data_IF_933045373414
#
_entry.id   IF_933045373414
#
_cell.length_a   1.000
_cell.length_b   1.000
_cell.length_c   1.000
_cell.angle_alpha   90.00
_cell.angle_beta   90.00
_cell.angle_gamma   90.00
#
_symmetry.space_group_name_H-M   'P 1'
#
loop_
_entity.id
_entity.type
_entity.pdbx_description
1 polymer ?
#
# COMPACT_ATOMS: atom_id res chain seq x y z
N UNK A 1 16.14 10.86 15.80
CA UNK A 1 16.04 11.88 14.26
C UNK A 1 16.00 10.52 13.54
N UNK A 2 15.01 10.75 12.56
CA UNK A 2 14.38 9.64 11.67
C UNK A 2 15.94 9.52 10.69
N UNK A 3 16.21 7.80 10.06
CA UNK A 3 17.01 7.47 9.29
C UNK A 3 16.24 6.61 8.27
N UNK A 4 15.36 6.68 8.14
CA UNK A 4 14.75 5.74 7.10
C UNK A 4 13.10 5.90 6.96
N UNK A 5 12.84 5.92 5.61
CA UNK A 5 10.99 6.44 5.62
C UNK A 5 10.70 4.91 4.94
N UNK A 6 9.10 4.77 5.17
CA UNK A 6 9.43 3.69 4.65
C UNK A 6 7.41 3.72 3.83
N UNK A 7 7.22 3.72 2.69
CA UNK A 7 6.64 4.28 2.21
C UNK A 7 5.61 3.06 1.75
N UNK A 8 4.31 2.84 1.41
CA UNK A 8 3.18 2.22 1.29
C UNK A 8 3.28 2.68 -0.55
N UNK A 9 2.70 2.07 -1.12
CA UNK A 9 2.39 2.89 -2.78
C UNK A 9 1.43 3.27 -2.88
N UNK A 10 -0.10 2.31 -2.89
CA UNK A 10 -1.10 2.88 -3.60
C UNK A 10 -1.73 3.51 -1.99
N UNK A 11 -2.32 4.81 -2.49
CA UNK A 11 -2.78 5.69 -1.86
C UNK A 11 -1.59 6.48 -0.78
N UNK A 12 -0.22 5.97 -0.77
CA UNK A 12 0.57 6.49 -0.42
C UNK A 12 1.75 7.63 -1.03
N UNK A 13 2.11 7.05 -2.49
CA UNK A 13 2.79 7.43 -3.26
C UNK A 13 2.47 7.91 -4.54
N UNK A 14 1.02 6.26 -5.28
CA UNK A 14 -0.19 7.31 -5.89
C UNK A 14 -1.20 7.26 -5.41
N UNK A 15 -2.10 8.05 -6.61
CA UNK A 15 -3.86 8.03 -6.33
C UNK A 15 -4.05 6.86 -7.06
N UNK A 16 -4.01 5.98 -6.07
CA UNK A 16 -4.95 4.44 -7.18
C UNK A 16 -5.57 3.90 -6.62
N UNK A 17 -6.28 4.18 -5.00
CA UNK A 17 -7.00 3.47 -4.38
C UNK A 17 -8.59 4.08 -4.89
N UNK A 18 -9.03 4.80 -5.36
CA UNK A 18 -10.08 4.97 -6.21
C UNK A 18 -10.82 4.23 -7.76
N UNK A 19 -9.33 3.98 -7.99
CA UNK A 19 -9.49 2.86 -9.40
C UNK A 19 -9.37 1.81 -8.77
N UNK A 20 -8.87 1.14 -7.98
CA UNK A 20 -9.17 -0.09 -7.51
C UNK A 20 -10.31 -0.39 -7.14
N UNK A 21 -10.70 0.56 -6.00
CA UNK A 21 -11.86 0.54 -5.61
C UNK A 21 -13.26 0.55 -6.63
N UNK A 22 -13.16 0.90 -7.61
CA UNK A 22 -13.94 0.76 -9.10
C UNK A 22 -13.88 -1.00 -9.43
N UNK A 23 -12.60 -1.00 -9.54
CA UNK A 23 -12.37 -2.78 -10.60
C UNK A 23 -12.85 -3.63 -9.22
N UNK A 24 -12.53 -3.95 -7.74
CA UNK A 24 -12.87 -4.30 -7.12
C UNK A 24 -14.45 -4.61 -6.65
N UNK A 25 -15.10 -3.68 -6.76
CA UNK A 25 -16.67 -2.96 -6.91
C UNK A 25 -17.09 -3.80 -7.60
N UNK A 26 -16.43 -3.70 -9.12
CA UNK A 26 -16.90 -4.61 -10.16
C UNK A 26 -16.69 -6.06 -9.86
N UNK A 27 -15.34 -6.60 -9.35
CA UNK A 27 -15.33 -8.13 -8.74
C UNK A 27 -16.18 -8.46 -8.05
N UNK A 28 -16.53 -7.41 -6.84
CA UNK A 28 -17.57 -8.03 -5.94
C UNK A 28 -18.95 -8.06 -6.34
N UNK A 29 -19.51 -7.26 -7.53
CA UNK A 29 -20.76 -7.40 -7.51
C UNK A 29 -21.32 -8.72 -8.64
N UNK A 30 -19.98 -9.46 -9.01
CA UNK A 30 -19.93 -10.24 -10.19
C UNK A 30 -19.98 -11.23 -9.01
N UNK A 31 -18.58 -11.66 -8.49
CA UNK A 31 -18.73 -13.32 -7.62
C UNK A 31 -18.92 -13.22 -5.87
N UNK A 32 -19.63 -11.47 -5.29
CA UNK A 32 -19.99 -11.54 -3.75
C UNK A 32 -20.89 -10.68 -3.98
N UNK A 33 -22.00 -11.07 -4.40
CA UNK A 33 -23.19 -9.53 -4.62
C UNK A 33 -23.89 -9.86 -3.36
N UNK A 34 -23.29 -10.45 -2.40
CA UNK A 34 -23.87 -11.09 -0.94
C UNK A 34 -23.06 -9.49 -0.21
N UNK A 35 -21.78 -9.59 -0.95
CA UNK A 35 -21.01 -8.53 0.00
C UNK A 35 -20.78 -6.96 -0.72
N UNK A 36 -22.10 -6.18 -0.55
CA UNK A 36 -22.14 -4.73 -1.60
C UNK A 36 -20.90 -3.82 -1.41
N UNK A 37 -20.12 -4.39 -0.32
CA UNK A 37 -18.71 -3.50 0.43
C UNK A 37 -17.22 -4.42 -0.01
N UNK A 38 -17.54 -4.92 -0.62
CA UNK A 38 -16.48 -6.14 -0.74
C UNK A 38 -14.66 -5.04 -1.45
N UNK A 39 -15.20 -4.20 -2.35
CA UNK A 39 -13.45 -3.26 -2.62
C UNK A 39 -13.19 -2.41 -1.49
N UNK A 40 -13.81 -2.17 0.14
CA UNK A 40 -13.51 -1.91 0.68
C UNK A 40 -12.66 -3.28 1.95
N UNK A 41 -13.47 -4.30 1.63
CA UNK A 41 -13.26 -5.23 3.02
C UNK A 41 -11.68 -5.93 2.23
N UNK A 42 -11.20 -5.91 1.34
CA UNK A 42 -9.93 -6.70 0.41
C UNK A 42 -8.51 -5.36 0.76
N UNK A 43 -9.30 -4.38 0.96
CA UNK A 43 -7.93 -2.82 1.04
C UNK A 43 -6.54 -3.48 1.97
N UNK A 44 -5.75 -3.32 1.94
CA UNK A 44 -4.31 -3.34 2.31
C UNK A 44 -4.07 -4.91 2.01
N UNK A 45 -4.40 -5.93 1.47
CA UNK A 45 -4.33 -7.54 1.13
C UNK A 45 -3.57 -7.21 -0.07
N UNK A 46 -2.73 -8.30 0.29
CA UNK A 46 -2.46 -8.94 -0.66
C UNK A 46 -3.41 -10.08 -1.49
N UNK A 47 -3.33 -10.07 -3.32
CA UNK A 47 -3.94 -10.75 -4.19
C UNK A 47 -4.47 -12.04 -3.75
N UNK A 48 -3.09 -12.79 -2.89
CA UNK A 48 -3.45 -14.28 -2.28
C UNK A 48 -3.84 -14.40 -1.25
N UNK A 49 -3.76 -13.31 -0.32
CA UNK A 49 -4.97 -13.21 0.74
C UNK A 49 -6.31 -13.00 0.38
N UNK A 50 -6.44 -12.16 -0.68
CA UNK A 50 -8.02 -12.24 -1.28
C UNK A 50 -8.39 -13.56 -1.77
N UNK A 51 -7.57 -14.04 -2.32
CA UNK A 51 -8.16 -15.42 -3.45
C UNK A 51 -8.28 -16.36 -2.36
N UNK A 52 -7.28 -16.27 -1.25
CA UNK A 52 -7.58 -17.29 -0.05
C UNK A 52 -8.79 -17.03 0.54
N UNK A 53 -9.02 -15.99 0.71
CA UNK A 53 -10.27 -15.94 1.82
C UNK A 53 -11.66 -15.65 0.88
N UNK A 54 -11.68 -15.17 -0.23
CA UNK A 54 -12.60 -14.85 -0.68
C UNK A 54 -13.30 -15.81 -1.85
N UNK A 55 -12.02 -16.13 -3.00
CA UNK A 55 -12.62 -17.16 -3.73
C UNK A 55 -11.86 -18.81 -4.00
N UNK A 56 -11.80 -18.89 -3.10
CA UNK A 56 -11.36 -20.72 -2.80
C UNK A 56 -12.77 -21.67 -2.34
N UNK A 57 -13.90 -21.03 -1.74
CA UNK A 57 -15.17 -22.01 -1.87
C UNK A 57 -16.06 -22.00 -3.00
N UNK A 58 -15.89 -22.92 -3.74
CA UNK A 58 -16.70 -22.87 -4.63
C UNK A 58 -18.48 -22.87 -4.85
N UNK A 59 -18.52 -22.66 -3.53
CA UNK A 59 -20.23 -22.20 -3.69
C UNK A 59 -20.53 -20.45 -3.65
N UNK A 60 -18.92 -20.02 -3.84
CA UNK A 60 -19.16 -18.75 -4.54
C UNK A 60 -19.21 -18.28 -6.07
N UNK A 61 -18.72 -19.13 -6.83
CA UNK A 61 -19.05 -19.36 -8.22
C UNK A 61 -20.09 -20.07 -8.65
N UNK A 62 -20.87 -20.40 -8.02
CA UNK A 62 -22.36 -21.58 -8.65
C UNK A 62 -23.31 -20.80 -9.40
N UNK A 63 -23.16 -19.25 -9.66
CA UNK A 63 -23.64 -18.77 -10.09
C UNK A 63 -23.17 -18.40 -11.57
N UNK A 64 -21.94 -18.41 -11.99
CA UNK A 64 -20.81 -18.21 -12.57
C UNK A 64 -21.31 -19.29 -13.59
N UNK A 65 -21.79 -18.48 -15.17
CA UNK A 65 -22.02 -19.43 -16.38
C UNK A 65 -20.55 -20.48 -16.63
N UNK A 66 -20.33 -21.10 -16.85
CA UNK A 66 -19.22 -21.88 -17.86
C UNK A 66 -18.02 -22.21 -16.65
N UNK A 67 -18.38 -21.88 -15.11
CA UNK A 67 -17.38 -22.18 -14.52
C UNK A 67 -16.54 -23.49 -14.56
N UNK A 68 -15.58 -23.83 -14.13
CA UNK A 68 -14.96 -24.72 -14.83
C UNK A 68 -13.61 -24.86 -12.87
N UNK A 69 -13.99 -24.23 -12.49
CA UNK A 69 -12.83 -24.77 -11.32
C UNK A 69 -12.34 -22.88 -10.60
N UNK A 70 -12.18 -22.96 -9.26
CA UNK A 70 -11.72 -21.67 -8.18
C UNK A 70 -10.28 -21.11 -8.80
N UNK A 71 -9.54 -22.23 -9.09
CA UNK A 71 -8.50 -21.92 -9.76
C UNK A 71 -8.20 -21.12 -10.91
N UNK A 72 -9.31 -21.43 -12.34
CA UNK A 72 -9.45 -20.92 -12.96
C UNK A 72 -9.76 -19.63 -13.25
N UNK A 73 -10.70 -19.16 -12.47
CA UNK A 73 -11.45 -17.99 -12.46
C UNK A 73 -11.01 -16.97 -11.53
N UNK A 74 -9.85 -17.61 -10.62
CA UNK A 74 -9.01 -16.61 -9.67
C UNK A 74 -7.70 -16.01 -10.92
N UNK A 75 -7.77 -16.99 -11.94
CA UNK A 75 -6.23 -16.43 -13.30
C UNK A 75 -7.29 -15.12 -14.00
N UNK A 76 -8.60 -15.82 -14.13
CA UNK A 76 -9.25 -14.76 -15.06
C UNK A 76 -9.56 -13.31 -14.33
N UNK A 77 -9.51 -13.73 -13.24
CA UNK A 77 -9.68 -11.96 -12.31
C UNK A 77 -8.13 -11.53 -11.96
N UNK A 78 -7.11 -12.15 -12.34
CA UNK A 78 -5.48 -12.05 -12.29
C UNK A 78 -5.74 -11.20 -13.64
N UNK A 79 -6.10 -11.97 -14.74
CA UNK A 79 -5.91 -11.40 -15.59
C UNK A 79 -6.54 -10.20 -16.03
N UNK A 80 -7.78 -10.39 -15.71
CA UNK A 80 -8.43 -8.70 -15.74
C UNK A 80 -7.70 -7.41 -14.70
N UNK A 81 -6.89 -7.55 -13.88
CA UNK A 81 -6.28 -6.97 -12.78
C UNK A 81 -5.55 -6.51 -13.52
N UNK A 82 -4.56 -7.36 -14.02
CA UNK A 82 -3.08 -6.91 -14.76
C UNK A 82 -3.75 -6.16 -15.73
N UNK A 83 -4.37 -6.67 -17.43
CA UNK A 83 -4.71 -5.51 -17.96
C UNK A 83 -5.59 -3.72 -17.27
N UNK A 84 -6.36 -3.87 -16.10
CA UNK A 84 -6.88 -2.75 -15.28
C UNK A 84 -5.28 -1.90 -14.97
N UNK A 85 -4.79 -2.27 -14.08
CA UNK A 85 -3.32 -1.66 -13.59
C UNK A 85 -2.28 -1.44 -14.68
N UNK A 86 -2.04 -2.17 -15.89
CA UNK A 86 -1.79 -1.88 -17.11
C UNK A 86 -2.25 -0.61 -17.75
N UNK A 87 -3.56 -0.06 -17.40
CA UNK A 87 -4.17 1.27 -18.49
C UNK A 87 -4.57 2.17 -17.01
N UNK A 88 -3.97 1.87 -15.58
CA UNK A 88 -4.52 2.53 -14.63
C UNK A 88 -3.27 3.55 -14.87
N UNK A 89 -4.29 4.78 -14.03
CA UNK A 89 -3.43 6.33 -14.03
C UNK A 89 -2.55 5.93 -12.67
N UNK A 90 -1.27 6.16 -12.69
CA UNK A 90 -0.46 6.20 -11.59
C UNK A 90 -0.23 8.13 -11.42
N UNK A 91 -1.01 8.83 -11.01
CA UNK A 91 -0.75 10.05 -10.11
C UNK A 91 -0.17 10.51 -8.99
N UNK A 92 0.67 11.45 -8.75
CA UNK A 92 1.82 11.17 -7.45
C UNK A 92 0.65 11.51 -6.76
N UNK A 93 0.83 11.62 -5.17
CA UNK A 93 -0.07 12.34 -3.92
C UNK A 93 0.57 13.44 -3.53
N UNK A 94 -0.77 15.05 -4.18
CA UNK A 94 -0.16 16.00 -3.81
C UNK A 94 1.20 16.36 -3.02
N UNK A 95 2.01 16.82 -3.27
CA UNK A 95 3.63 17.20 -3.01
C UNK A 95 4.17 16.18 -2.72
N UNK A 96 4.17 15.11 -3.37
CA UNK A 96 5.17 13.77 -2.62
C UNK A 96 6.64 14.28 -3.32
N UNK A 97 6.64 14.41 -4.93
CA UNK A 97 7.55 14.69 -5.03
C UNK A 97 8.68 15.56 -4.51
N UNK A 98 7.70 16.94 -3.90
CA UNK A 98 9.06 17.89 -3.06
C UNK A 98 9.19 17.04 -1.49
N UNK A 99 8.41 16.22 -1.13
CA UNK A 99 8.83 15.81 0.14
C UNK A 99 9.52 14.60 0.21
N UNK A 100 9.42 14.08 -1.01
CA UNK A 100 10.80 12.82 -1.44
C UNK A 100 12.18 13.30 -0.94
N UNK A 101 11.97 14.27 -2.07
CA UNK A 101 13.31 15.10 -2.72
C UNK A 101 14.23 15.92 -1.11
N UNK A 102 13.19 16.49 -0.23
CA UNK A 102 13.68 17.07 0.96
C UNK A 102 13.88 15.74 1.83
N UNK A 103 13.19 14.83 2.38
CA UNK A 103 13.82 13.50 2.76
C UNK A 103 15.15 13.29 2.41
N UNK A 104 15.48 12.86 0.74
CA UNK A 104 16.81 12.29 0.53
C UNK A 104 17.96 13.89 0.89
N UNK A 105 17.64 15.21 0.72
CA UNK A 105 18.65 16.50 0.68
C UNK A 105 19.27 15.80 2.44
N UNK A 106 18.01 15.66 3.30
CA UNK A 106 18.39 15.58 5.04
C UNK A 106 19.04 13.71 4.89
N UNK A 107 19.32 13.38 4.05
CA UNK A 107 19.87 12.24 4.38
C UNK A 107 19.16 10.60 4.67
N UNK A 108 17.76 10.58 4.54
CA UNK A 108 17.28 9.94 5.20
C UNK A 108 17.24 8.67 4.11
N UNK A 109 16.86 7.28 4.17
CA UNK A 109 16.91 6.50 3.15
C UNK A 109 15.43 6.05 2.96
N UNK A 110 15.19 6.02 1.70
CA UNK A 110 13.60 5.62 1.45
C UNK A 110 13.54 4.36 0.54
N UNK A 111 12.73 3.88 0.99
CA UNK A 111 11.85 2.62 0.41
C UNK A 111 10.38 2.41 0.20
N UNK A 112 10.35 1.42 -0.79
CA UNK A 112 8.98 1.32 -0.95
C UNK A 112 8.75 -0.06 -0.33
N UNK A 113 7.10 -0.61 0.74
CA UNK A 113 7.14 -1.61 0.82
C UNK A 113 5.49 -1.88 0.83
N UNK A 114 4.91 -2.16 -0.71
CA UNK A 114 3.80 -2.66 -0.75
C UNK A 114 3.56 -3.62 -0.87
N UNK A 115 2.29 -3.99 -1.01
CA UNK A 115 1.33 -5.67 -1.25
C UNK A 115 1.24 -5.51 -2.20
N UNK A 116 1.42 -4.90 -3.66
CA UNK A 116 1.58 -5.13 -4.85
C UNK A 116 2.75 -6.01 -5.54
N UNK A 117 2.70 -6.57 -6.92
CA UNK A 117 3.66 -7.62 -6.95
C UNK A 117 4.61 -7.01 -7.73
N UNK A 118 6.00 -7.60 -8.42
CA UNK A 118 6.37 -7.38 -9.38
C UNK A 118 5.55 -6.95 -10.70
N UNK A 119 4.54 -7.23 -11.09
CA UNK A 119 4.31 -6.96 -12.39
C UNK A 119 3.72 -5.89 -12.50
N UNK A 120 3.07 -5.60 -11.22
CA UNK A 120 2.89 -3.66 -11.35
C UNK A 120 3.66 -2.87 -11.02
N UNK A 121 4.80 -2.96 -10.48
CA UNK A 121 5.88 -2.10 -10.46
C UNK A 121 6.77 -1.82 -11.27
N UNK A 122 6.41 -3.39 -12.60
CA UNK A 122 7.09 -3.14 -14.23
C UNK A 122 6.21 -2.05 -14.92
N UNK A 123 4.66 -2.08 -14.69
CA UNK A 123 3.96 -1.14 -14.82
C UNK A 123 4.32 0.29 -14.67
N UNK A 124 4.36 0.46 -13.08
CA UNK A 124 4.89 1.84 -12.76
C UNK A 124 6.11 2.35 -13.16
N UNK A 125 6.98 1.81 -13.72
CA UNK A 125 8.87 1.95 -13.96
C UNK A 125 8.44 2.17 -15.66
N UNK A 126 7.40 1.79 -16.15
CA UNK A 126 7.05 2.45 -18.04
C UNK A 126 6.67 3.70 -17.97
N UNK A 127 6.12 4.16 -16.43
CA UNK A 127 4.84 5.46 -17.02
C UNK A 127 5.97 5.85 -16.00
N UNK A 128 6.50 6.09 -14.91
CA UNK A 128 7.59 6.73 -14.45
C UNK A 128 9.00 6.35 -14.18
N UNK A 129 9.85 6.90 -15.11
CA UNK A 129 10.94 6.00 -15.58
C UNK A 129 12.30 6.57 -14.31
N UNK A 130 11.53 7.54 -13.84
CA UNK A 130 12.30 8.48 -12.49
C UNK A 130 11.87 8.25 -11.15
N UNK A 131 10.84 6.72 -11.04
CA UNK A 131 10.30 6.74 -10.23
C UNK A 131 11.25 6.31 -8.90
N UNK A 132 12.12 5.27 -9.65
CA UNK A 132 13.78 4.25 -9.71
C UNK A 132 14.67 5.41 -8.75
N UNK A 133 14.78 6.76 -9.12
CA UNK A 133 15.47 7.32 -8.67
C UNK A 133 14.93 8.37 -7.33
N UNK A 134 13.68 7.96 -6.85
CA UNK A 134 13.49 8.39 -5.83
C UNK A 134 13.63 7.59 -4.61
N UNK A 135 13.70 6.05 -4.11
CA UNK A 135 13.73 5.34 -3.76
C UNK A 135 14.92 4.44 -3.59
N UNK A 136 15.62 3.84 -2.48
CA UNK A 136 17.27 3.15 -2.22
C UNK A 136 16.80 2.29 -2.84
N UNK A 137 15.34 1.46 -2.57
CA UNK A 137 14.99 0.00 -2.25
C UNK A 137 12.61 -0.25 -2.54
N UNK A 138 12.79 -0.94 -3.23
CA UNK A 138 11.22 -1.22 -3.26
C UNK A 138 11.71 -2.70 -2.98
N UNK A 139 10.12 -3.21 -2.04
CA UNK A 139 9.82 -4.59 -1.55
C UNK A 139 8.85 -4.43 -2.03
N UNK A 140 7.87 -5.74 -3.24
CA UNK A 140 7.03 -5.66 -3.19
C UNK A 140 6.58 -7.63 -2.21
N UNK A 141 5.37 -7.71 -2.96
CA UNK A 141 4.59 -9.06 -1.92
C UNK A 141 5.42 -10.13 -1.80
N UNK A 142 6.25 -10.31 -3.38
CA UNK A 142 7.25 -11.51 -2.85
C UNK A 142 8.65 -11.21 -2.11
N UNK A 143 8.75 -10.37 -1.61
CA UNK A 143 10.04 -9.88 -0.61
C UNK A 143 9.18 -10.39 0.69
N UNK A 144 8.01 -10.68 1.43
CA UNK A 144 7.43 -10.73 2.90
C UNK A 144 6.91 -12.18 2.32
N UNK A 145 7.51 -13.00 3.87
CA UNK A 145 6.65 -14.02 4.36
C UNK A 145 5.50 -13.61 5.12
N UNK A 146 4.99 -12.76 5.41
CA UNK A 146 3.77 -12.35 5.99
C UNK A 146 3.34 -10.96 5.57
N UNK A 147 2.05 -10.91 4.88
CA UNK A 147 1.28 -9.71 4.28
C UNK A 147 0.94 -8.66 5.59
N UNK A 148 0.59 -7.27 5.33
CA UNK A 148 0.04 -6.93 6.06
C UNK A 148 -1.45 -6.98 6.43
N UNK A 149 -1.49 -7.41 8.18
CA UNK A 149 -1.54 -6.17 8.91
C UNK A 149 -0.48 -6.75 9.97
N UNK A 150 0.64 -8.00 9.11
CA UNK A 150 1.60 -8.39 9.94
C UNK A 150 2.66 -7.26 9.46
N UNK A 151 3.72 -7.22 10.10
CA UNK A 151 4.64 -6.30 10.61
C UNK A 151 6.16 -6.33 9.67
N UNK A 152 5.78 -7.54 8.56
CA UNK A 152 7.21 -8.11 7.99
C UNK A 152 7.94 -7.55 6.99
N UNK A 153 6.79 -6.58 6.51
CA UNK A 153 7.55 -5.63 5.12
C UNK A 153 8.10 -4.55 5.54
N UNK A 154 7.69 -4.16 7.00
CA UNK A 154 8.14 -2.81 7.46
C UNK A 154 9.32 -3.16 8.23
N UNK A 155 9.71 -4.15 9.05
CA UNK A 155 10.75 -4.73 9.34
C UNK A 155 11.76 -4.92 8.29
N UNK A 156 11.51 -5.72 7.28
CA UNK A 156 12.70 -5.67 6.02
C UNK A 156 12.89 -4.86 5.60
N UNK A 157 12.07 -3.58 5.84
CA UNK A 157 12.63 -2.31 5.06
C UNK A 157 13.54 -1.58 5.65
N UNK A 158 13.48 -1.53 7.02
CA UNK A 158 14.10 -0.96 8.77
C UNK A 158 15.27 -2.00 8.10
N UNK A 159 15.54 -3.17 8.13
CA UNK A 159 16.59 -4.19 8.28
C UNK A 159 17.47 -3.87 6.80
N UNK A 160 17.06 -3.70 5.69
CA UNK A 160 17.68 -3.11 4.05
C UNK A 160 18.67 -2.45 4.43
N UNK A 161 18.11 -1.34 5.46
CA UNK A 161 18.91 -0.28 5.55
C UNK A 161 20.12 -0.21 7.13
N UNK A 162 19.99 -1.29 7.77
CA UNK A 162 20.61 -1.63 9.30
C UNK A 162 20.08 -0.54 10.07
N UNK A 163 18.92 -0.32 9.74
CA UNK A 163 17.87 0.73 11.12
C UNK A 163 17.27 0.08 11.55
N UNK A 164 17.16 0.31 13.15
CA UNK A 164 16.08 -0.26 13.52
C UNK A 164 14.78 0.67 13.27
N UNK A 165 13.70 -0.38 13.64
CA UNK A 165 12.21 0.35 13.67
C UNK A 165 12.23 1.59 14.33
N UNK A 166 12.93 1.67 15.19
CA UNK A 166 12.39 3.12 16.19
C UNK A 166 12.81 4.50 15.38
N UNK A 167 13.77 4.70 14.66
CA UNK A 167 14.42 5.09 13.81
C UNK A 167 13.94 5.50 12.30
N UNK A 168 12.65 4.70 12.12
CA UNK A 168 12.29 4.56 10.97
C UNK A 168 10.59 5.20 11.04
N UNK A 169 10.44 5.90 10.04
CA UNK A 169 8.47 6.18 9.36
C UNK A 169 8.20 5.70 8.48
N UNK A 170 6.95 4.96 9.13
CA UNK A 170 6.03 3.57 7.97
C UNK A 170 5.06 4.65 7.50
N UNK A 171 4.72 5.31 6.17
CA UNK A 171 3.96 5.91 5.96
C UNK A 171 3.19 5.12 4.89
N UNK A 172 1.46 5.32 5.42
CA UNK A 172 0.57 4.58 5.15
C UNK A 172 -0.85 5.16 4.95
N UNK A 173 -1.94 4.50 4.19
CA UNK A 173 -3.52 5.05 4.04
C UNK A 173 -4.57 3.95 4.84
N UNK A 174 -3.98 3.02 4.54
CA UNK A 174 -4.62 1.16 4.96
C UNK A 174 -4.90 0.89 6.71
N UNK A 175 -5.83 0.16 7.09
CA UNK A 175 -6.00 0.03 8.08
C UNK A 175 -5.15 -1.53 8.71
N UNK A 176 -4.80 -1.89 7.52
CA UNK A 176 -4.09 -3.09 7.73
C UNK A 176 -2.45 -2.48 7.60
N UNK A 177 -2.03 -1.67 6.50
CA UNK A 177 -1.17 -1.04 6.62
C UNK A 177 -0.37 -0.60 7.94
N UNK A 178 -1.39 0.47 8.21
CA UNK A 178 -1.11 1.31 9.86
C UNK A 178 -0.63 0.28 10.73
N UNK A 179 -1.44 -0.72 11.22
CA UNK A 179 -1.02 -1.76 12.39
C UNK A 179 -0.16 -2.78 11.97
N UNK A 180 0.50 -2.92 10.81
CA UNK A 180 1.36 -3.32 10.40
C UNK A 180 2.67 -2.44 10.80
N UNK A 181 2.69 -1.33 10.32
CA UNK A 181 3.85 0.47 10.78
C UNK A 181 3.71 0.27 12.57
N UNK A 182 3.01 0.09 13.00
CA UNK A 182 2.55 0.24 14.33
C UNK A 182 3.20 -1.15 14.87
N UNK A 183 3.17 -1.93 14.46
CA UNK A 183 3.51 -3.64 14.95
C UNK A 183 5.11 -3.33 14.89
N UNK A 184 5.60 -3.13 13.79
CA UNK A 184 6.72 -2.88 13.72
C UNK A 184 7.58 -2.15 14.55
N UNK A 185 7.17 -1.26 15.21
CA UNK A 185 7.67 -0.23 16.38
C UNK A 185 8.31 1.35 15.29
N UNK A 186 8.04 0.82 14.11
CA UNK A 186 7.85 2.75 13.54
C UNK A 186 7.29 3.57 13.87
N UNK A 187 7.43 4.73 13.76
CA UNK A 187 6.88 6.16 13.85
C UNK A 187 5.49 5.47 12.19
N UNK A 188 4.49 6.13 12.76
CA UNK A 188 3.18 5.94 12.20
C UNK A 188 2.81 6.68 11.93
N UNK A 189 2.97 7.44 10.59
CA UNK A 189 2.19 8.84 9.44
C UNK A 189 1.42 7.91 8.82
N UNK A 190 -0.35 8.17 9.51
CA UNK A 190 -1.19 8.24 8.59
C UNK A 190 -1.28 9.22 7.12
N UNK A 191 -1.53 8.95 6.31
CA UNK A 191 -2.51 9.47 5.04
C UNK A 191 -3.68 9.16 4.88
N UNK A 192 -4.75 10.38 4.89
CA UNK A 192 -6.49 10.54 4.54
C UNK A 192 -6.43 10.83 3.19
N UNK A 193 -5.91 9.55 2.39
CA UNK A 193 -5.93 9.88 1.09
C UNK A 193 -7.23 8.57 0.39
N UNK A 194 -7.45 7.64 1.19
CA UNK A 194 -7.96 6.48 0.96
C UNK A 194 -9.10 6.20 2.22
N UNK A 195 -9.04 6.90 3.46
CA UNK A 195 -9.56 6.16 4.60
C UNK A 195 -9.74 7.99 5.55
N UNK A 196 -11.26 8.46 5.85
CA UNK A 196 -11.27 9.66 6.78
C UNK A 196 -9.93 9.68 7.78
N UNK A 197 -9.10 11.07 7.94
CA UNK A 197 -8.56 11.00 8.82
C UNK A 197 -8.83 11.02 10.03
N UNK A 198 -10.60 10.75 10.50
CA UNK A 198 -10.87 10.20 12.12
C UNK A 198 -10.56 9.07 11.88
N UNK A 199 -11.17 8.19 11.27
CA UNK A 199 -10.89 6.43 10.72
C UNK A 199 -9.89 6.17 10.95
N UNK A 200 -8.60 6.84 10.82
CA UNK A 200 -6.77 6.15 10.67
C UNK A 200 -6.30 6.73 11.59
N UNK A 201 -6.55 8.45 12.54
CA UNK A 201 -6.04 9.06 13.74
C UNK A 201 -6.41 7.44 14.73
N UNK A 202 -6.89 6.70 15.17
CA UNK A 202 -6.55 6.10 16.35
C UNK A 202 -5.57 4.83 16.02
N UNK A 203 -4.76 4.74 14.47
CA UNK A 203 -4.05 3.65 14.41
C UNK A 203 -2.51 4.56 13.80
N UNK A 204 -2.69 5.64 14.19
CA UNK A 204 -1.28 6.62 13.59
C UNK A 204 -1.09 7.87 14.61
N UNK A 205 0.37 7.67 14.26
CA UNK A 205 0.74 8.61 15.49
C UNK A 205 0.48 10.04 15.38
N UNK A 206 0.60 10.32 13.73
CA UNK A 206 0.09 11.49 13.38
C UNK A 206 -0.27 11.31 12.41
N UNK A 207 -1.36 12.11 11.59
CA UNK A 207 -2.24 12.09 10.24
C UNK A 207 -2.20 13.49 9.53
N UNK A 208 -1.48 13.12 8.18
CA UNK A 208 -1.73 14.00 6.95
C UNK A 208 -2.82 14.00 6.25
N UNK A 209 -3.41 14.95 5.49
CA UNK A 209 -4.25 14.60 4.18
C UNK A 209 -3.69 14.21 2.74
N UNK A 210 -2.18 15.08 3.15
CA UNK A 210 -1.34 14.84 1.99
C UNK A 210 -0.15 15.43 2.13
N UNK A 211 1.36 15.28 0.46
CA UNK A 211 2.13 16.23 1.06
C UNK A 211 2.63 17.76 0.77
N UNK A 212 1.58 18.07 0.30
CA UNK A 212 1.58 19.72 0.68
C UNK A 212 2.04 20.86 1.46
N UNK A 213 3.04 20.95 1.64
CA UNK A 213 3.67 21.71 2.22
C UNK A 213 4.25 21.40 3.65
N UNK A 214 4.31 19.67 3.45
CA UNK A 214 4.71 19.12 4.18
C UNK A 214 5.99 18.38 4.82
N UNK A 215 6.93 19.03 5.01
CA UNK A 215 8.78 19.01 5.38
C UNK A 215 9.42 17.84 6.05
N UNK A 216 10.57 17.32 5.84
CA UNK A 216 10.85 16.86 6.76
C UNK A 216 11.33 17.41 7.94
N UNK A 217 11.83 18.55 8.28
CA UNK A 217 11.59 19.59 9.40
C UNK A 217 10.25 19.59 9.96
N UNK A 218 9.15 19.32 9.21
CA UNK A 218 7.80 18.87 10.41
C UNK A 218 7.77 18.11 10.71
N UNK A 219 7.95 16.75 9.69
CA UNK A 219 8.52 15.16 10.79
C UNK A 219 8.96 15.06 11.58
N UNK A 220 10.50 15.57 11.54
CA UNK A 220 11.25 15.15 12.51
C UNK A 220 10.44 16.14 13.78
N UNK A 221 9.80 17.62 13.95
CA UNK A 221 9.36 17.90 14.78
C UNK A 221 8.07 17.22 15.55
N UNK A 222 7.72 16.56 14.75
CA UNK A 222 6.40 15.67 15.22
C UNK A 222 6.45 14.75 15.38
N UNK A 223 7.81 13.58 15.59
CA UNK A 223 8.21 12.66 15.94
C UNK A 223 8.88 13.00 17.35
N UNK A 224 9.58 14.41 17.30
CA UNK A 224 10.43 14.86 18.39
C UNK A 224 9.44 14.62 19.60
N UNK A 225 8.13 15.28 19.44
CA UNK A 225 7.53 15.90 20.35
C UNK A 225 6.09 14.51 21.00
N UNK A 226 6.20 13.20 19.99
CA UNK A 226 5.88 11.97 20.28
C UNK A 226 6.68 11.06 20.83
N UNK A 227 7.64 11.71 21.84
CA UNK A 227 8.69 10.68 22.33
C UNK A 227 8.81 11.43 24.00
#
# INVERSE_FOLDING_TARGET
>A
MIKAALFDLDGVVFDTESQYSIFWGMIGREYHPEMPDFEYRIKGQTLVQIYDKYFTDEAVFAHIEGFTGAKEEQAKITARLDEFEKNMQYEYIAGFEDFISDLKEHGVKCAVVTSSNIQKMLNVYERHPEFKAYFDRVLTSEDFAESKPHPDCYLKGAAYFGVKPEDCVGLEDSFNGLKAVRASGAFTLGLATTNSREAIQPLSDYVIDDYRGFSFADLQRIVENAK
#
